data_IF_576342224782
#
_entry.id   IF_576342224782
#
_cell.length_a   1.000
_cell.length_b   1.000
_cell.length_c   1.000
_cell.angle_alpha   90.00
_cell.angle_beta   90.00
_cell.angle_gamma   90.00
#
_symmetry.space_group_name_H-M   'P 1'
#
loop_
_entity.id
_entity.type
_entity.pdbx_description
1 polymer ?
#
# COMPACT_ATOMS: atom_id res chain seq x y z
N UNK A 1 16.53 4.02 -21.77
CA UNK A 1 15.67 2.80 -21.49
C UNK A 1 14.96 3.80 -20.57
N UNK A 2 13.83 3.34 -20.24
CA UNK A 2 12.39 3.58 -19.92
C UNK A 2 12.41 3.68 -18.34
N UNK A 3 12.67 4.97 -17.36
CA UNK A 3 12.41 4.92 -15.84
C UNK A 3 11.79 4.28 -15.09
N UNK A 4 12.34 3.21 -14.55
CA UNK A 4 11.53 1.99 -13.59
C UNK A 4 11.36 2.96 -12.47
N UNK A 5 10.24 2.99 -11.96
CA UNK A 5 9.21 3.37 -11.09
C UNK A 5 8.46 2.67 -9.78
N UNK A 6 8.45 3.06 -9.12
CA UNK A 6 7.96 2.15 -7.78
C UNK A 6 7.38 3.44 -6.87
N UNK A 7 5.61 3.08 -7.20
CA UNK A 7 5.06 4.17 -6.43
C UNK A 7 3.81 3.34 -5.34
N UNK A 8 4.13 3.88 -4.24
CA UNK A 8 3.68 3.22 -3.10
C UNK A 8 2.67 3.90 -2.17
N UNK A 9 1.72 3.62 -2.47
CA UNK A 9 0.07 4.42 -1.90
C UNK A 9 0.30 3.95 -0.48
N UNK A 10 0.57 4.47 0.32
CA UNK A 10 0.63 4.73 1.76
C UNK A 10 -0.47 5.30 2.46
N UNK A 11 -0.58 4.97 3.86
CA UNK A 11 -1.21 5.39 5.09
C UNK A 11 -2.32 4.63 5.55
N UNK A 12 -2.78 5.05 6.91
CA UNK A 12 -3.85 4.46 7.76
C UNK A 12 -5.38 3.36 7.55
N UNK A 13 -5.79 2.31 7.75
CA UNK A 13 -7.08 2.62 7.26
C UNK A 13 -8.13 3.48 7.55
N UNK A 14 -8.83 3.36 6.28
CA UNK A 14 -9.67 4.55 6.43
C UNK A 14 -9.00 5.76 6.04
N UNK A 15 -7.98 6.34 5.40
CA UNK A 15 -7.52 7.48 5.24
C UNK A 15 -7.83 7.73 3.98
N UNK A 16 -8.05 7.36 2.98
CA UNK A 16 -8.29 7.87 1.97
C UNK A 16 -7.39 7.34 0.64
N UNK A 17 -6.43 6.32 0.96
CA UNK A 17 -5.43 6.08 -0.24
C UNK A 17 -6.20 5.62 -1.30
N UNK A 18 -7.01 4.84 -1.48
CA UNK A 18 -7.95 4.37 -2.95
C UNK A 18 -8.25 5.28 -3.39
N UNK A 19 -9.53 5.87 -2.62
CA UNK A 19 -9.76 7.45 -3.16
C UNK A 19 -8.76 8.14 -3.40
N UNK A 20 -7.34 8.71 -3.44
CA UNK A 20 -6.18 9.76 -3.45
C UNK A 20 -6.24 8.94 -5.22
N UNK A 21 -5.74 7.59 -4.95
CA UNK A 21 -5.30 7.23 -5.80
C UNK A 21 -6.37 6.88 -7.53
N UNK A 22 -7.63 6.94 -7.24
CA UNK A 22 -8.61 7.31 -8.16
C UNK A 22 -8.31 8.69 -8.78
N UNK A 23 -8.51 9.57 -7.79
CA UNK A 23 -8.00 11.12 -7.80
C UNK A 23 -7.21 11.68 -8.57
N UNK A 24 -5.94 10.61 -8.43
CA UNK A 24 -5.01 10.96 -9.48
C UNK A 24 -4.78 10.29 -10.70
N UNK A 25 -5.45 8.83 -11.28
CA UNK A 25 -5.71 8.40 -12.19
C UNK A 25 -6.73 9.60 -12.98
N UNK A 26 -8.01 9.53 -12.44
CA UNK A 26 -9.14 10.30 -13.19
C UNK A 26 -8.69 11.75 -13.73
N UNK A 27 -7.29 12.46 -12.90
CA UNK A 27 -7.01 14.01 -13.41
C UNK A 27 -5.62 13.55 -14.35
N UNK A 28 -5.75 12.50 -14.68
CA UNK A 28 -4.25 12.16 -15.38
C UNK A 28 -2.96 12.19 -15.25
N UNK A 29 -3.01 12.02 -13.79
CA UNK A 29 -1.40 12.28 -13.24
C UNK A 29 -0.68 11.03 -13.59
N UNK A 30 -1.51 10.06 -14.17
CA UNK A 30 -0.57 8.15 -14.25
C UNK A 30 -1.81 8.26 -15.13
N UNK A 31 -0.39 7.14 -16.46
CA UNK A 31 -1.24 6.76 -17.46
C UNK A 31 -0.99 5.49 -17.56
N UNK A 32 -0.83 4.43 -16.36
CA UNK A 32 -0.86 3.40 -16.13
C UNK A 32 -1.27 2.44 -15.17
N UNK A 33 -1.97 1.31 -14.93
CA UNK A 33 -2.31 0.75 -13.78
C UNK A 33 -2.18 -0.76 -13.72
N UNK A 34 -1.32 -0.84 -13.25
CA UNK A 34 -0.50 -2.62 -12.84
C UNK A 34 -0.31 -2.53 -10.87
N UNK A 35 -1.39 -2.77 -10.49
CA UNK A 35 -1.98 -1.90 -8.81
C UNK A 35 -1.65 -3.39 -8.34
N UNK A 36 -0.86 -3.69 -7.34
CA UNK A 36 -0.37 -4.83 -6.25
C UNK A 36 -1.57 -4.10 -5.30
N UNK A 37 -2.94 -4.46 -5.31
CA UNK A 37 -3.71 -4.24 -4.04
C UNK A 37 -4.12 -5.50 -3.33
N UNK A 38 -4.13 -5.55 -1.84
CA UNK A 38 -4.65 -6.83 -1.14
C UNK A 38 -5.81 -6.78 -1.51
N UNK A 39 -6.62 -5.64 -1.37
CA UNK A 39 -8.43 -5.67 -1.13
C UNK A 39 -9.09 -5.71 -2.38
N UNK A 40 -7.98 -5.36 -3.58
CA UNK A 40 -8.52 -5.99 -5.10
C UNK A 40 -7.96 -7.06 -5.47
N UNK A 41 -7.50 -7.65 -5.51
CA UNK A 41 -6.99 -9.25 -5.32
C UNK A 41 -7.83 -10.28 -4.71
N UNK A 42 -8.07 -9.61 -3.11
CA UNK A 42 -9.36 -10.58 -2.36
C UNK A 42 -10.26 -10.44 -3.21
N UNK A 43 -10.61 -9.22 -3.78
CA UNK A 43 -12.19 -9.52 -4.44
C UNK A 43 -12.48 -10.34 -5.15
N UNK A 44 -11.23 -10.42 -6.14
CA UNK A 44 -11.02 -10.98 -7.26
C UNK A 44 -10.96 -12.34 -7.50
N UNK A 45 -10.35 -12.65 -6.31
CA UNK A 45 -10.12 -14.51 -5.56
C UNK A 45 -11.43 -14.84 -5.28
N UNK A 46 -12.14 -13.79 -4.02
CA UNK A 46 -13.86 -14.59 -3.88
C UNK A 46 -14.45 -14.48 -4.99
N UNK A 47 -14.17 -13.99 -6.33
CA UNK A 47 -15.05 -14.06 -7.05
C UNK A 47 -14.54 -15.52 -8.82
N UNK A 48 -14.41 -14.73 -9.89
CA UNK A 48 -13.77 -15.38 -10.45
C UNK A 48 -12.34 -15.66 -10.59
N UNK A 49 -11.32 -15.25 -9.92
CA UNK A 49 -10.23 -15.12 -9.81
C UNK A 49 -9.21 -13.86 -10.13
N UNK A 50 -8.19 -13.95 -10.33
CA UNK A 50 -7.70 -12.41 -10.48
C UNK A 50 -6.58 -12.74 -11.85
N UNK A 51 -6.66 -11.71 -12.71
CA UNK A 51 -6.31 -11.95 -13.86
C UNK A 51 -4.91 -11.05 -14.03
N UNK A 52 -3.66 -12.00 -14.44
CA UNK A 52 -2.57 -10.76 -15.16
C UNK A 52 -2.66 -10.99 -16.19
N UNK A 53 -3.22 -11.11 -16.95
CA UNK A 53 -2.83 -11.07 -18.79
C UNK A 53 -2.19 -9.53 -18.98
N UNK A 54 -2.35 -8.94 -18.79
CA UNK A 54 -1.84 -7.75 -19.12
C UNK A 54 -0.51 -6.96 -18.34
N UNK A 55 -0.31 -7.87 -17.50
CA UNK A 55 1.13 -7.68 -16.98
C UNK A 55 2.59 -7.80 -17.17
N UNK A 56 3.61 -7.74 -17.32
CA UNK A 56 5.10 -7.68 -17.97
C UNK A 56 5.65 -8.53 -17.20
N UNK A 57 4.43 -9.77 -16.53
CA UNK A 57 4.99 -11.11 -15.89
C UNK A 57 4.83 -12.28 -16.13
N UNK A 58 5.58 -13.37 -16.05
CA UNK A 58 4.99 -14.70 -15.81
C UNK A 58 5.12 -15.03 -14.78
N UNK A 59 4.04 -16.40 -14.51
CA UNK A 59 3.70 -16.54 -13.12
C UNK A 59 4.31 -18.26 -13.05
N UNK A 60 4.24 -18.71 -11.62
CA UNK A 60 3.67 -20.18 -11.82
C UNK A 60 3.75 -20.56 -10.41
N UNK A 61 2.75 -21.47 -10.28
CA UNK A 61 2.22 -22.18 -8.84
C UNK A 61 3.58 -22.21 -7.86
N UNK A 62 3.96 -23.15 -8.75
CA UNK A 62 6.16 -23.74 -7.85
C UNK A 62 5.98 -21.81 -6.93
N UNK A 63 6.50 -21.09 -8.30
CA UNK A 63 7.13 -19.95 -7.61
C UNK A 63 6.33 -19.07 -6.43
N UNK A 64 5.19 -18.94 -6.75
CA UNK A 64 4.11 -18.71 -5.82
C UNK A 64 4.31 -19.25 -4.42
N UNK A 65 4.22 -20.71 -4.67
CA UNK A 65 4.46 -21.35 -2.86
C UNK A 65 5.53 -20.91 -2.37
N UNK A 66 6.75 -21.08 -3.46
CA UNK A 66 8.13 -20.85 -2.45
C UNK A 66 8.22 -19.68 -2.05
N UNK A 67 7.68 -18.41 -2.85
CA UNK A 67 7.52 -16.94 -1.86
C UNK A 67 6.82 -17.07 -0.75
N UNK A 68 5.06 -17.93 -0.90
CA UNK A 68 4.33 -17.74 0.51
C UNK A 68 4.89 -18.67 1.46
N UNK A 69 6.24 -20.11 1.21
CA UNK A 69 6.75 -20.54 2.12
C UNK A 69 7.80 -19.78 3.22
N UNK A 70 8.08 -18.62 2.19
CA UNK A 70 9.67 -17.72 2.32
C UNK A 70 8.68 -16.54 3.34
N UNK A 71 7.51 -16.05 3.12
CA UNK A 71 7.07 -15.19 3.62
C UNK A 71 5.81 -15.54 4.87
N UNK A 72 5.97 -16.68 5.74
CA UNK A 72 4.74 -17.11 6.27
C UNK A 72 4.37 -16.12 7.12
N UNK A 73 3.21 -16.30 7.71
CA UNK A 73 2.20 -14.89 9.05
C UNK A 73 1.78 -15.71 9.16
N UNK A 74 2.09 -15.69 10.80
CA UNK A 74 2.16 -16.08 12.20
C UNK A 74 0.72 -15.96 12.18
N UNK A 75 -0.29 -16.52 12.63
CA UNK A 75 -1.63 -16.74 12.74
C UNK A 75 -2.61 -16.82 11.70
N UNK A 76 -2.13 -17.12 10.76
CA UNK A 76 -2.62 -17.19 8.87
C UNK A 76 -3.84 -18.41 9.07
N UNK A 77 -3.89 -19.10 9.79
CA UNK A 77 -4.62 -20.44 9.28
C UNK A 77 -4.93 -21.09 8.11
N UNK A 78 -3.75 -20.93 7.22
CA UNK A 78 -4.07 -21.48 5.91
C UNK A 78 -2.58 -22.16 6.07
N UNK A 79 -2.39 -23.60 6.28
CA UNK A 79 -1.15 -24.51 6.17
C UNK A 79 -0.60 -24.86 4.63
N UNK A 80 0.31 -24.47 4.39
CA UNK A 80 1.26 -24.58 3.16
C UNK A 80 0.34 -25.61 1.70
N UNK A 81 0.87 -26.66 2.62
CA UNK A 81 -0.56 -28.41 2.06
C UNK A 81 -1.55 -27.49 1.44
N UNK A 82 -2.43 -26.65 2.05
CA UNK A 82 -3.77 -26.66 2.05
C UNK A 82 -3.88 -25.32 0.90
N UNK A 83 -3.12 -24.14 1.17
CA UNK A 83 -2.04 -23.31 -0.12
C UNK A 83 -2.03 -24.25 -1.03
N UNK A 84 -1.21 -25.18 -1.18
CA UNK A 84 -1.02 -25.97 -2.50
C UNK A 84 -1.95 -26.53 -3.08
N UNK A 85 -2.85 -27.21 -2.45
CA UNK A 85 -4.04 -27.67 -2.70
C UNK A 85 -5.45 -27.05 -3.47
N UNK A 86 -5.26 -25.98 -3.15
CA UNK A 86 -6.47 -25.04 -3.55
C UNK A 86 -6.10 -23.68 -4.13
N UNK A 87 -5.25 -23.23 -4.24
CA UNK A 87 -4.43 -22.38 -5.55
C UNK A 87 -4.08 -23.15 -6.88
N UNK A 88 -4.50 -22.53 -7.73
CA UNK A 88 -4.45 -23.01 -9.20
C UNK A 88 -3.82 -21.39 -9.93
N UNK A 89 -3.47 -21.56 -10.89
CA UNK A 89 -2.88 -20.59 -11.87
C UNK A 89 -2.85 -20.94 -13.22
N UNK A 90 -4.15 -20.13 -14.33
CA UNK A 90 -4.12 -20.99 -15.56
C UNK A 90 -4.54 -19.82 -16.15
N UNK A 91 -4.20 -19.71 -17.44
CA UNK A 91 -4.75 -18.84 -18.55
C UNK A 91 -4.49 -17.27 -17.76
N UNK A 92 -3.41 -17.45 -17.16
CA UNK A 92 -2.91 -15.99 -16.80
C UNK A 92 -3.74 -15.62 -15.42
N UNK A 93 -4.45 -16.78 -14.38
CA UNK A 93 -5.63 -16.19 -13.60
C UNK A 93 -4.99 -16.65 -12.29
N UNK A 94 -4.88 -16.63 -11.28
CA UNK A 94 -4.79 -17.03 -10.15
C UNK A 94 -6.51 -17.40 -9.67
N UNK A 95 -6.88 -18.83 -9.07
CA UNK A 95 -7.90 -18.64 -9.08
C UNK A 95 -7.82 -19.77 -7.77
N UNK A 96 -8.81 -19.09 -6.18
CA UNK A 96 -8.81 -20.05 -5.46
C UNK A 96 -10.01 -20.65 -4.93
N UNK A 97 -9.15 -22.25 -4.81
CA UNK A 97 -10.50 -23.36 -5.07
C UNK A 97 -10.93 -23.46 -3.73
N UNK A 98 -10.16 -23.05 -2.38
CA UNK A 98 -10.55 -23.39 -0.98
C UNK A 98 -11.31 -22.50 -0.11
N UNK A 99 -12.01 -22.61 0.76
CA UNK A 99 -12.67 -22.14 1.55
C UNK A 99 -13.07 -20.32 1.22
N UNK A 100 -13.83 -19.89 0.63
CA UNK A 100 -13.77 -18.38 0.43
C UNK A 100 -14.34 -17.97 1.76
N UNK A 101 -13.94 -17.79 2.79
CA UNK A 101 -13.79 -17.11 4.12
C UNK A 101 -12.99 -15.69 4.29
N UNK A 102 -13.72 -14.72 4.65
CA UNK A 102 -12.86 -13.81 4.89
C UNK A 102 -11.53 -13.23 4.80
N UNK A 103 -10.96 -14.29 5.86
CA UNK A 103 -9.84 -14.68 6.68
C UNK A 103 -9.36 -15.04 5.28
N UNK A 104 -9.55 -16.58 4.96
CA UNK A 104 -8.97 -17.17 4.47
C UNK A 104 -8.56 -16.52 3.03
N UNK A 105 -9.76 -15.99 2.19
CA UNK A 105 -9.31 -15.34 0.87
C UNK A 105 -8.30 -13.75 1.01
N UNK A 106 -8.24 -13.12 2.49
CA UNK A 106 -7.02 -11.65 2.47
C UNK A 106 -6.33 -12.36 3.19
N UNK A 107 -5.81 -13.19 3.84
CA UNK A 107 -4.41 -14.08 3.85
C UNK A 107 -3.80 -14.55 2.20
N UNK A 108 -4.23 -15.05 1.16
CA UNK A 108 -4.19 -15.74 0.09
C UNK A 108 -3.95 -14.46 -0.84
N UNK A 109 -4.79 -13.59 -0.78
CA UNK A 109 -4.76 -12.19 -1.43
C UNK A 109 -3.23 -11.66 -1.19
N UNK A 110 -2.63 -11.99 0.38
CA UNK A 110 -1.43 -10.77 0.68
C UNK A 110 -0.52 -11.66 0.37
N UNK A 111 -0.36 -13.04 0.36
CA UNK A 111 0.51 -13.79 -0.43
C UNK A 111 0.82 -13.72 -2.11
N UNK A 112 -0.07 -13.24 -2.39
CA UNK A 112 -0.33 -13.03 -3.99
C UNK A 112 0.86 -11.47 -4.00
N UNK A 113 0.06 -10.87 -3.05
CA UNK A 113 0.65 -9.32 -2.99
C UNK A 113 2.35 -9.06 -2.94
N UNK A 114 2.67 -10.23 -1.75
CA UNK A 114 4.29 -10.13 -1.72
C UNK A 114 4.74 -10.66 -3.14
N UNK A 115 4.07 -12.03 -3.83
CA UNK A 115 5.02 -12.55 -4.39
C UNK A 115 4.74 -11.61 -5.75
N UNK A 116 3.53 -10.79 -5.95
CA UNK A 116 3.60 -10.07 -7.54
C UNK A 116 4.47 -8.67 -7.41
N UNK A 117 4.10 -8.08 -5.97
CA UNK A 117 5.29 -7.38 -6.01
C UNK A 117 6.53 -7.57 -6.35
N UNK A 118 6.96 -8.62 -5.59
CA UNK A 118 8.87 -9.54 -6.11
C UNK A 118 9.19 -9.62 -8.08
N UNK A 119 7.80 -10.16 -8.23
CA UNK A 119 7.58 -10.56 -10.01
C UNK A 119 7.71 -8.77 -10.56
N UNK A 120 7.01 -7.76 -10.30
CA UNK A 120 6.96 -6.50 -10.69
C UNK A 120 8.11 -5.74 -10.48
N UNK A 121 9.21 -6.38 -9.54
CA UNK A 121 10.48 -5.72 -9.30
C UNK A 121 11.49 -5.95 -9.81
N UNK A 122 11.76 -7.28 -10.86
CA UNK A 122 11.82 -7.66 -11.82
C UNK A 122 11.89 -7.54 -13.05
N UNK A 123 10.71 -6.01 -13.22
CA UNK A 123 10.80 -5.54 -14.51
C UNK A 123 11.04 -4.16 -15.13
N UNK A 124 11.24 -3.76 -15.99
CA UNK A 124 11.82 -2.13 -16.27
C UNK A 124 10.55 -0.84 -15.96
N UNK A 125 9.30 -1.36 -15.50
CA UNK A 125 8.02 -0.74 -15.57
C UNK A 125 7.83 -0.25 -14.53
N UNK A 126 6.63 0.50 -14.72
CA UNK A 126 6.15 1.24 -13.49
C UNK A 126 5.14 0.14 -12.71
N UNK A 127 4.61 0.48 -11.30
CA UNK A 127 3.86 0.14 -11.08
C UNK A 127 3.23 0.34 -9.63
N UNK A 128 2.14 0.28 -9.23
CA UNK A 128 1.96 0.58 -8.30
C UNK A 128 1.33 -0.54 -6.81
N UNK A 129 1.67 -0.13 -5.42
CA UNK A 129 1.56 -1.13 -4.65
C UNK A 129 0.95 0.08 -3.48
N UNK A 130 -0.41 -0.17 -3.29
CA UNK A 130 -1.29 -0.22 -1.74
C UNK A 130 -1.07 -0.69 -0.94
N UNK A 131 -0.53 0.15 0.48
CA UNK A 131 -0.39 -0.80 1.85
C UNK A 131 -0.72 0.18 3.14
N UNK A 132 -1.09 -0.30 3.73
CA UNK A 132 -1.21 0.34 5.42
C UNK A 132 -0.02 0.99 5.81
N UNK A 133 1.12 0.50 5.88
CA UNK A 133 2.51 0.81 5.27
C UNK A 133 2.91 0.93 7.44
N UNK A 134 2.16 -0.05 7.84
CA UNK A 134 2.00 -0.47 9.46
C UNK A 134 3.26 -0.94 10.27
N UNK A 135 3.85 -1.50 9.22
CA UNK A 135 5.39 -2.64 9.23
C UNK A 135 6.69 -2.53 8.69
N UNK A 136 7.66 -2.51 9.24
CA UNK A 136 8.90 -2.24 8.98
C UNK A 136 9.53 -2.70 7.72
N UNK A 137 8.70 -3.97 7.62
CA UNK A 137 8.97 -4.23 5.84
C UNK A 137 8.38 -3.98 4.90
N UNK A 138 7.86 -2.31 4.62
CA UNK A 138 7.89 -1.93 3.95
C UNK A 138 8.81 -0.79 3.59
N UNK A 139 9.60 -0.68 4.44
CA UNK A 139 10.79 -0.22 4.59
C UNK A 139 12.32 -0.58 4.13
N UNK A 140 11.70 -1.75 3.59
CA UNK A 140 12.67 -2.67 3.57
C UNK A 140 12.66 -3.04 1.87
N UNK A 141 11.45 -3.66 1.88
CA UNK A 141 10.34 -3.39 -0.12
C UNK A 141 10.66 -2.20 -0.74
N UNK A 142 10.96 -1.22 -0.48
CA UNK A 142 11.28 0.43 -0.59
C UNK A 142 13.04 0.53 -1.43
N UNK A 143 13.79 -0.01 -0.05
CA UNK A 143 14.90 -0.49 -0.64
C UNK A 143 15.47 -1.39 -1.26
N UNK A 144 14.55 -2.48 -1.35
CA UNK A 144 14.70 -3.66 -2.47
C UNK A 144 14.71 -2.89 -3.87
N UNK A 145 13.53 -2.29 -3.78
CA UNK A 145 13.40 -1.56 -5.11
C UNK A 145 14.39 -0.58 -5.39
N UNK A 146 15.04 0.36 -4.85
CA UNK A 146 15.94 1.05 -5.12
C UNK A 146 17.00 0.27 -5.33
N UNK A 147 17.67 -0.89 -4.72
CA UNK A 147 18.57 -1.79 -5.41
C UNK A 147 18.64 -2.51 -6.47
N UNK A 148 17.28 -2.22 -7.17
CA UNK A 148 17.20 -2.66 -8.28
C UNK A 148 16.75 -1.64 -9.44
N UNK A 149 16.99 -0.46 -9.00
CA UNK A 149 17.03 0.98 -10.16
C UNK A 149 15.66 1.53 -10.23
N UNK A 150 14.48 1.46 -8.92
CA UNK A 150 13.56 1.95 -9.22
C UNK A 150 13.78 3.31 -8.36
N UNK A 151 13.12 3.95 -8.98
CA UNK A 151 12.54 5.36 -8.29
C UNK A 151 11.73 5.16 -7.64
N UNK A 152 11.74 5.70 -6.07
CA UNK A 152 10.95 4.85 -5.10
C UNK A 152 9.59 6.39 -5.12
N UNK A 153 8.39 5.98 -5.31
CA UNK A 153 7.84 7.52 -4.81
C UNK A 153 6.79 7.01 -3.74
N UNK A 154 6.74 7.68 -2.52
CA UNK A 154 5.75 8.12 -1.84
C UNK A 154 4.76 8.33 -1.84
N UNK A 155 3.20 7.76 -1.59
CA UNK A 155 1.99 8.84 -2.17
C UNK A 155 1.66 8.51 -0.16
N UNK A 156 1.73 9.20 0.54
CA UNK A 156 1.14 9.33 1.89
C UNK A 156 0.37 10.10 2.43
N UNK A 157 -1.17 9.25 2.31
CA UNK A 157 -2.31 10.13 2.83
C UNK A 157 -2.65 9.58 4.32
N UNK A 158 -3.07 10.44 5.05
CA UNK A 158 -3.74 10.11 6.81
C UNK A 158 -4.60 11.40 7.07
N UNK A 159 -5.02 11.02 8.36
CA UNK A 159 -6.32 12.10 8.78
C UNK A 159 -5.55 12.99 10.10
N UNK A 160 -6.47 13.88 11.04
CA UNK A 160 -5.67 13.96 12.15
C UNK A 160 -6.27 13.47 13.10
N UNK A 161 -6.94 12.32 12.90
CA UNK A 161 -7.07 10.74 14.10
C UNK A 161 -7.61 9.63 13.54
N UNK A 162 -6.98 8.67 14.08
CA UNK A 162 -7.77 6.81 14.08
C UNK A 162 -8.80 7.36 13.90
N UNK A 163 -9.79 7.84 14.93
CA UNK A 163 -11.26 8.34 15.19
C UNK A 163 -12.11 8.15 14.23
N UNK A 164 -11.68 9.16 12.94
CA UNK A 164 -11.84 9.64 11.47
C UNK A 164 -11.97 8.58 10.68
N UNK A 165 -11.16 7.76 10.69
CA UNK A 165 -10.63 6.77 10.09
C UNK A 165 -11.23 5.33 10.41
N UNK A 166 -11.31 5.28 11.39
CA UNK A 166 -12.22 4.26 12.64
C UNK A 166 -13.99 4.32 11.98
N UNK A 167 -14.44 5.53 11.87
CA UNK A 167 -15.98 6.13 11.27
C UNK A 167 -15.79 5.79 9.97
N UNK A 168 -14.74 5.97 9.07
CA UNK A 168 -15.07 5.62 7.57
C UNK A 168 -14.81 4.01 7.15
N UNK A 169 -14.07 3.49 8.20
CA UNK A 169 -13.89 2.32 8.10
C UNK A 169 -15.54 1.43 8.23
N UNK A 170 -16.16 2.17 9.91
CA UNK A 170 -17.03 1.62 10.28
C UNK A 170 -18.74 1.78 9.01
N UNK A 171 -18.03 3.19 8.28
CA UNK A 171 -19.28 3.07 7.20
C UNK A 171 -19.21 2.42 6.28
N UNK A 172 -17.67 2.22 5.35
CA UNK A 172 -17.52 1.03 4.15
C UNK A 172 -18.05 -0.28 4.92
N UNK A 173 -17.95 -0.85 5.74
CA UNK A 173 -18.86 -2.23 6.23
C UNK A 173 -19.80 -2.21 5.97
N UNK A 174 -20.52 -1.18 6.05
CA UNK A 174 -22.17 -0.98 6.00
C UNK A 174 -22.28 -1.03 4.27
N UNK A 175 -21.53 -1.12 3.54
CA UNK A 175 -21.82 -1.05 1.87
C UNK A 175 -20.93 -2.17 1.63
N UNK A 176 -20.50 -3.29 2.47
CA UNK A 176 -20.30 -4.44 1.96
C UNK A 176 -18.46 -4.41 2.02
N UNK A 177 -17.51 -3.31 2.70
CA UNK A 177 -16.27 -3.31 2.70
C UNK A 177 -16.20 -4.50 3.72
N UNK A 178 -14.83 -4.32 3.94
CA UNK A 178 -14.38 -5.08 4.88
C UNK A 178 -13.85 -4.62 6.71
N UNK A 179 -14.54 -5.49 7.25
CA UNK A 179 -14.66 -4.87 8.64
C UNK A 179 -12.70 -5.21 9.68
N UNK A 180 -12.25 -3.94 9.88
CA UNK A 180 -11.11 -3.96 10.68
C UNK A 180 -11.25 -3.23 12.22
N UNK A 181 -10.67 -4.19 13.14
CA UNK A 181 -11.18 -3.51 14.49
C UNK A 181 -10.54 -2.73 14.65
N UNK A 182 -11.73 -1.85 15.79
CA UNK A 182 -11.12 -0.47 16.25
C UNK A 182 -9.37 -0.48 16.74
N UNK A 183 -9.02 -1.18 17.52
CA UNK A 183 -8.08 -1.36 17.92
C UNK A 183 -7.26 -2.12 16.95
N UNK A 184 -6.67 -2.44 16.09
CA UNK A 184 -6.27 -2.70 15.07
C UNK A 184 -6.19 -1.27 13.93
N UNK A 185 -7.00 -0.39 13.67
CA UNK A 185 -6.98 0.90 13.14
C UNK A 185 -6.57 1.92 13.74
N UNK A 186 -6.10 1.72 15.41
CA UNK A 186 -5.49 2.70 16.17
C UNK A 186 -3.68 2.11 16.16
N UNK A 187 -3.52 0.80 16.30
CA UNK A 187 -2.42 0.42 16.39
C UNK A 187 -1.73 1.09 14.90
N UNK A 188 -2.71 0.27 13.57
CA UNK A 188 -1.79 0.57 12.70
C UNK A 188 -1.81 2.33 11.86
N UNK A 189 -2.62 2.88 12.54
CA UNK A 189 -2.36 4.56 12.45
C UNK A 189 -1.36 5.04 13.14
N UNK A 190 -0.93 4.28 14.45
CA UNK A 190 0.30 4.96 15.33
C UNK A 190 1.47 4.39 14.21
N UNK A 191 1.52 3.44 13.70
CA UNK A 191 2.43 2.45 12.98
C UNK A 191 2.89 2.99 11.74
N UNK A 192 1.93 3.25 11.03
CA UNK A 192 1.58 3.96 9.63
C UNK A 192 2.67 5.41 9.56
N UNK A 193 2.29 6.06 11.00
CA UNK A 193 3.03 7.33 11.32
C UNK A 193 4.48 7.47 11.36
N UNK A 194 4.69 6.53 12.08
CA UNK A 194 5.86 5.98 12.76
C UNK A 194 7.28 5.56 11.68
N UNK A 195 6.59 5.07 10.35
CA UNK A 195 7.83 4.30 9.19
C UNK A 195 7.57 5.64 8.33
N UNK A 196 6.99 6.67 8.94
CA UNK A 196 7.29 8.37 7.59
C UNK A 196 8.68 8.59 7.40
N UNK A 197 9.50 8.69 9.10
CA UNK A 197 10.65 9.31 8.85
C UNK A 197 11.90 8.26 8.15
N UNK A 198 11.72 6.94 8.29
CA UNK A 198 12.32 6.42 7.85
C UNK A 198 12.11 5.69 6.39
N UNK A 199 11.01 5.89 5.50
CA UNK A 199 10.98 6.06 4.67
C UNK A 199 11.29 6.90 3.39
N UNK A 200 11.68 8.57 4.27
CA UNK A 200 11.90 9.64 3.82
C UNK A 200 13.89 9.50 3.44
N UNK A 201 14.02 9.05 4.03
CA UNK A 201 15.91 8.25 3.98
C UNK A 201 15.70 7.42 2.49
N UNK A 202 14.45 6.64 2.12
CA UNK A 202 14.62 5.63 1.27
C UNK A 202 14.26 6.25 -0.26
N UNK A 203 12.79 6.54 -0.09
CA UNK A 203 11.88 7.73 -0.94
C UNK A 203 13.00 8.77 -1.70
N UNK A 204 12.66 8.74 -2.99
CA UNK A 204 13.29 9.69 -3.83
C UNK A 204 12.83 10.91 -3.31
N UNK A 205 11.09 10.79 -3.71
CA UNK A 205 10.33 11.66 -3.33
C UNK A 205 8.76 11.02 -2.63
N UNK A 206 8.38 12.08 -1.87
CA UNK A 206 7.59 12.00 -0.52
C UNK A 206 6.58 12.73 -0.75
N UNK A 207 5.06 12.49 -1.35
CA UNK A 207 4.22 13.38 -1.43
C UNK A 207 3.07 12.80 0.01
N UNK A 208 2.57 14.53 0.65
CA UNK A 208 1.62 14.16 1.58
C UNK A 208 0.52 14.49 1.86
N UNK A 209 -0.21 13.94 2.07
CA UNK A 209 -1.65 14.90 1.86
C UNK A 209 -2.65 14.28 2.98
N UNK A 210 -3.38 15.27 3.87
CA UNK A 210 -4.14 15.35 4.97
C UNK A 210 -5.55 15.06 4.10
N UNK A 211 -6.30 14.06 4.58
CA UNK A 211 -7.64 14.02 4.33
C UNK A 211 -8.68 13.38 5.48
N UNK A 212 -8.50 14.81 6.47
CA UNK A 212 -9.26 14.86 7.39
C UNK A 212 -10.19 15.76 7.20
N UNK A 213 -10.59 16.96 6.54
CA UNK A 213 -11.73 17.68 6.21
C UNK A 213 -12.29 16.82 5.11
N UNK A 214 -13.72 17.28 4.92
CA UNK A 214 -14.63 16.27 4.33
C UNK A 214 -14.89 17.48 2.60
N UNK A 215 -14.52 18.58 2.83
CA UNK A 215 -14.70 19.56 2.00
C UNK A 215 -14.24 18.88 0.61
N UNK A 216 -15.36 19.16 -0.59
CA UNK A 216 -15.02 18.66 -1.70
C UNK A 216 -14.14 19.25 -2.84
N UNK A 217 -13.40 20.57 -2.45
CA UNK A 217 -12.61 21.43 -3.05
C UNK A 217 -10.63 20.96 -2.44
N UNK A 218 -10.91 20.49 -0.77
CA UNK A 218 -9.68 20.36 -0.67
C UNK A 218 -8.85 19.20 -0.14
N UNK A 219 -9.88 17.96 -0.27
CA UNK A 219 -9.76 16.87 -0.07
C UNK A 219 -8.76 16.19 -1.89
N UNK A 220 -7.74 15.92 -0.75
CA UNK A 220 -6.46 15.24 -2.02
C UNK A 220 -5.16 16.56 -2.05
N UNK A 221 -5.80 17.32 -2.03
CA UNK A 221 -4.31 18.22 -2.20
C UNK A 221 -2.95 17.95 -1.09
N UNK A 222 -2.08 18.15 -2.19
CA UNK A 222 -0.90 17.59 -1.70
C UNK A 222 -0.15 19.03 -0.70
N UNK A 223 0.05 18.79 0.17
CA UNK A 223 0.09 19.98 1.14
C UNK A 223 1.81 20.00 1.40
N UNK A 224 2.64 18.78 1.49
CA UNK A 224 3.85 18.85 1.14
C UNK A 224 4.91 17.80 0.48
N UNK A 225 5.84 18.22 0.27
CA UNK A 225 6.72 17.21 -0.31
C UNK A 225 7.90 17.22 0.18
N UNK A 226 9.07 15.75 -0.09
CA UNK A 226 9.83 15.37 0.48
C UNK A 226 10.93 15.10 -1.07
N UNK A 227 11.99 15.65 -1.19
CA UNK A 227 12.65 15.36 -2.36
C UNK A 227 13.94 15.52 -2.01
N UNK A 228 14.74 14.24 -1.59
CA UNK A 228 16.45 14.18 -1.24
C UNK A 228 16.38 14.84 0.13
N UNK A 229 15.54 14.43 1.17
CA UNK A 229 15.82 14.61 2.30
C UNK A 229 15.10 16.15 3.01
N UNK A 230 15.42 16.98 1.86
CA UNK A 230 14.42 18.32 2.03
C UNK A 230 12.95 18.47 1.84
N UNK A 231 12.34 18.91 3.04
CA UNK A 231 10.59 19.17 2.99
C UNK A 231 10.64 20.57 2.13
N UNK A 232 9.67 20.16 1.41
CA UNK A 232 9.02 21.54 0.96
C UNK A 232 7.16 21.46 1.54
N UNK A 233 6.83 22.44 2.12
CA UNK A 233 5.63 22.84 2.32
C UNK A 233 4.98 23.73 1.34
N UNK A 234 3.93 23.38 0.95
CA UNK A 234 3.11 24.53 -0.20
C UNK A 234 2.78 25.51 0.35
N UNK A 235 2.83 26.84 -0.24
CA UNK A 235 2.37 27.98 -0.22
C UNK A 235 0.55 28.48 0.72
N UNK A 236 0.27 27.19 -0.03
CA UNK A 236 -1.24 26.98 0.36
C UNK A 236 -1.84 26.36 1.38
N UNK A 237 -0.95 26.05 2.07
CA UNK A 237 -0.60 25.27 3.16
C UNK A 237 -1.04 25.93 4.36
N UNK A 238 -2.25 26.73 4.93
CA UNK A 238 -2.71 27.61 6.00
C UNK A 238 -2.23 26.37 7.41
N UNK A 239 -2.48 25.72 7.51
CA UNK A 239 -1.58 25.27 8.88
C UNK A 239 -1.27 23.48 8.47
N UNK A 240 -0.03 23.22 9.12
CA UNK A 240 0.47 22.16 8.91
C UNK A 240 -0.18 21.14 10.08
N UNK A 241 -0.61 20.11 9.56
CA UNK A 241 -1.13 19.25 10.31
C UNK A 241 -0.45 18.18 11.23
N UNK A 242 -0.84 18.18 12.33
CA UNK A 242 -0.14 17.68 13.55
C UNK A 242 0.63 16.33 13.70
N UNK A 243 0.09 15.76 13.07
CA UNK A 243 0.56 14.30 12.94
C UNK A 243 1.94 14.29 11.66
N UNK A 244 1.68 15.80 10.63
CA UNK A 244 2.76 15.79 9.99
C UNK A 244 4.11 16.61 10.88
N UNK A 245 3.60 17.48 11.94
CA UNK A 245 4.40 18.08 12.65
C UNK A 245 5.19 16.63 13.61
N UNK A 246 4.35 16.03 14.70
CA UNK A 246 4.78 14.93 15.12
C UNK A 246 5.96 13.93 14.76
N UNK A 247 5.67 13.42 13.18
CA UNK A 247 5.97 12.06 13.08
C UNK A 247 7.12 12.65 11.98
N UNK A 248 7.22 14.06 11.18
CA UNK A 248 8.32 14.06 10.13
C UNK A 248 8.96 15.41 10.90
N UNK A 249 8.53 16.44 10.79
CA UNK A 249 9.21 17.43 10.93
C UNK A 249 10.10 17.43 12.62
N UNK A 250 9.43 17.22 13.41
CA UNK A 250 10.34 16.76 14.95
C UNK A 250 11.58 15.82 14.59
N UNK A 251 11.06 14.84 14.04
CA UNK A 251 11.91 13.66 13.71
C UNK A 251 13.28 14.52 12.94
N UNK A 252 13.09 15.37 11.69
CA UNK A 252 13.82 15.57 10.97
C UNK A 252 14.79 16.47 12.19
N UNK A 253 14.02 17.57 13.16
CA UNK A 253 14.89 18.05 13.84
C UNK A 253 15.95 17.63 15.04
N UNK A 254 15.49 16.50 15.35
CA UNK A 254 15.86 15.44 16.28
C UNK A 254 17.58 14.79 15.48
N UNK A 255 17.75 14.29 14.52
CA UNK A 255 18.28 13.69 13.41
C UNK A 255 19.02 14.68 12.73
N UNK A 256 19.22 15.31 12.56
CA UNK A 256 19.72 16.86 11.67
C UNK A 256 21.01 17.24 12.38
N UNK A 257 21.42 16.34 14.16
CA UNK A 257 22.24 17.12 14.76
C UNK A 257 23.67 15.76 15.15
N UNK A 258 22.71 14.80 14.42
CA UNK A 258 23.79 13.43 14.43
C UNK A 258 24.22 13.20 13.27
#
# INVERSE_FOLDING_TARGET
MSTKRFRVFAGPNGSGKSSLYDYLVKNKFFSERLDVNADKIAKDLGNKGFNINTWPISCSIAEFLQSAKANTRPNNNISLNYLQEKIAFTNSTFIWKGRKSYKTINTVAAYLVDYLTMKMLGTDGTFFYETVFSHQSKIELMQIAKNKGFKVYLYFVSTKSSKINWERVKSRVKQGGHRVPKSKVKDRYKKSLQNLYPALKVADRVYFFDNSESAPNRAYLNFAECRNGQIKIEQSCDEVPAWFDTYVLQELKKNKHV
#
